data_IF_872351938999
#
_entry.id   IF_872351938999
#
_cell.length_a   1.000
_cell.length_b   1.000
_cell.length_c   1.000
_cell.angle_alpha   90.00
_cell.angle_beta   90.00
_cell.angle_gamma   90.00
#
_symmetry.space_group_name_H-M   'P 1'
#
loop_
_entity.id
_entity.type
_entity.pdbx_description
1 polymer ?
#
# COMPACT_ATOMS: atom_id res chain seq x y z
N UNK A 1 9.73 14.44 13.16
CA UNK A 1 10.53 13.91 12.26
C UNK A 1 9.70 13.16 11.13
N UNK A 2 9.10 14.02 9.81
CA UNK A 2 8.14 13.04 9.15
C UNK A 2 8.53 12.02 8.44
N UNK A 3 8.82 10.72 9.24
CA UNK A 3 8.95 9.29 8.34
C UNK A 3 8.43 9.15 7.33
N UNK A 4 9.08 8.95 6.15
CA UNK A 4 8.71 8.15 5.19
C UNK A 4 9.40 6.88 5.42
N UNK A 5 7.87 6.32 5.63
CA UNK A 5 7.86 4.19 5.32
C UNK A 5 7.56 4.02 3.89
N UNK A 6 8.85 2.66 3.56
CA UNK A 6 8.56 2.07 2.83
C UNK A 6 7.98 0.90 2.80
N UNK A 7 6.57 0.27 2.39
CA UNK A 7 5.88 -0.27 2.28
C UNK A 7 5.95 -1.56 1.28
N UNK A 8 6.62 -2.95 1.91
CA UNK A 8 5.90 -4.13 0.61
C UNK A 8 5.17 -4.31 0.22
N UNK A 9 4.71 -5.19 -0.66
CA UNK A 9 3.29 -6.10 -0.83
C UNK A 9 2.86 -6.75 -0.49
N UNK A 10 3.42 -7.58 0.50
CA UNK A 10 3.32 -8.54 1.35
C UNK A 10 1.92 -8.06 2.60
N UNK A 11 2.86 -6.67 3.40
CA UNK A 11 2.13 -6.19 4.30
C UNK A 11 0.83 -5.15 3.49
N UNK A 12 1.16 -4.44 2.47
CA UNK A 12 -0.43 -4.09 1.99
C UNK A 12 -1.11 -4.98 1.50
N UNK A 13 -0.91 -6.11 0.97
CA UNK A 13 -1.81 -7.30 0.79
C UNK A 13 -2.95 -7.65 1.91
N UNK A 14 -2.18 -7.64 3.02
CA UNK A 14 -2.64 -8.10 4.03
C UNK A 14 -3.47 -7.27 4.76
N UNK A 15 -3.14 -6.31 4.90
CA UNK A 15 -3.74 -5.52 5.77
C UNK A 15 -4.85 -4.34 4.58
N UNK A 16 -4.66 -4.27 3.59
CA UNK A 16 -5.75 -4.39 2.78
C UNK A 16 -6.79 -4.67 2.68
N UNK A 17 -6.21 -6.52 2.34
CA UNK A 17 -7.58 -7.45 2.34
C UNK A 17 -8.40 -7.07 3.79
N UNK A 18 -7.68 -7.17 4.80
CA UNK A 18 -8.53 -6.86 6.34
C UNK A 18 -9.04 -5.81 6.51
N UNK A 19 -9.35 -4.82 5.29
CA UNK A 19 -9.75 -3.32 5.55
C UNK A 19 -8.65 -2.76 6.94
N UNK A 20 -7.43 -3.15 7.02
CA UNK A 20 -6.95 -2.69 8.33
C UNK A 20 -5.54 -1.30 7.84
N UNK A 21 -5.59 -0.70 6.58
CA UNK A 21 -4.83 -0.05 5.69
C UNK A 21 -4.54 0.71 6.94
N UNK A 22 -5.10 1.70 7.43
CA UNK A 22 -5.07 2.41 8.44
C UNK A 22 -4.08 2.08 9.45
N UNK A 23 -3.49 1.01 10.01
CA UNK A 23 -2.76 0.57 10.41
C UNK A 23 -0.86 1.32 10.04
N UNK A 24 -1.10 1.17 8.41
CA UNK A 24 0.40 1.66 7.53
C UNK A 24 1.05 3.06 8.05
N UNK A 25 -0.56 4.28 8.94
CA UNK A 25 -0.06 5.27 9.06
C UNK A 25 0.82 5.04 10.45
N UNK A 26 1.02 4.19 11.20
CA UNK A 26 1.91 3.96 12.61
C UNK A 26 3.43 4.11 11.98
N UNK A 27 3.50 3.55 10.44
CA UNK A 27 4.85 3.31 10.24
C UNK A 27 5.48 4.56 9.41
N UNK A 28 5.13 5.71 9.83
CA UNK A 28 5.27 7.16 8.96
C UNK A 28 4.32 7.69 8.39
N UNK A 29 4.64 9.37 8.62
CA UNK A 29 3.93 9.99 8.20
C UNK A 29 3.61 10.26 6.42
N UNK A 30 4.57 9.48 6.04
CA UNK A 30 4.28 9.29 4.24
C UNK A 30 4.26 7.82 4.20
N UNK A 31 3.81 7.06 3.62
CA UNK A 31 3.42 5.97 3.14
C UNK A 31 4.06 5.75 1.33
N UNK A 32 5.36 5.19 1.20
CA UNK A 32 5.27 4.93 -0.59
C UNK A 32 5.52 3.41 -0.61
N UNK A 33 5.51 2.95 -1.87
CA UNK A 33 5.74 1.70 -1.91
C UNK A 33 6.67 1.70 -3.74
N UNK A 34 7.26 0.51 -3.32
CA UNK A 34 8.43 0.58 -4.70
C UNK A 34 7.11 0.38 -5.94
N UNK A 35 8.05 1.12 -6.99
CA UNK A 35 7.17 0.96 -8.40
C UNK A 35 6.71 -0.77 -8.63
N UNK A 36 7.20 -1.61 -8.40
CA UNK A 36 7.43 -2.94 -8.84
C UNK A 36 5.87 -3.61 -7.56
N UNK A 37 6.10 -2.96 -6.28
CA UNK A 37 4.51 -3.51 -6.15
C UNK A 37 3.28 -2.87 -6.59
N UNK A 38 3.60 -1.41 -6.63
CA UNK A 38 2.16 -0.87 -7.41
C UNK A 38 1.81 -1.90 -8.36
N UNK A 39 3.03 -2.40 -9.38
CA UNK A 39 2.52 -2.77 -10.76
C UNK A 39 1.92 -4.30 -10.65
N UNK A 40 2.72 -5.07 -8.74
CA UNK A 40 1.66 -6.12 -8.52
C UNK A 40 0.62 -6.01 -8.12
N UNK A 41 -0.03 -5.27 -7.14
CA UNK A 41 -0.99 -4.67 -6.89
C UNK A 41 -2.24 -4.58 -7.84
N UNK A 42 -1.56 -3.13 -9.05
CA UNK A 42 -2.94 -2.70 -9.54
C UNK A 42 -3.09 -3.79 -10.95
N UNK A 43 -2.13 -4.51 -11.22
CA UNK A 43 -2.21 -5.89 -12.16
C UNK A 43 -3.13 -6.54 -12.18
N UNK A 44 -3.94 -6.62 -10.89
CA UNK A 44 -4.77 -7.70 -10.24
C UNK A 44 -6.12 -7.14 -10.73
N UNK A 45 -6.07 -5.43 -11.22
CA UNK A 45 -7.35 -4.91 -11.48
C UNK A 45 -8.37 -4.22 -10.27
N UNK A 46 -9.02 -3.12 -11.16
CA UNK A 46 -10.01 -2.15 -10.19
C UNK A 46 -10.60 -2.85 -9.26
N UNK A 47 -11.05 -4.37 -9.34
CA UNK A 47 -11.89 -4.88 -8.66
C UNK A 47 -10.98 -5.29 -7.30
N UNK A 48 -9.78 -5.35 -7.51
CA UNK A 48 -9.08 -5.82 -6.14
C UNK A 48 -9.33 -4.76 -5.13
N UNK A 49 -9.16 -4.84 -3.61
CA UNK A 49 -9.34 -3.95 -2.68
C UNK A 49 -8.37 -3.82 -2.18
N UNK A 50 -7.37 -4.09 -2.52
CA UNK A 50 -6.21 -3.51 -2.27
C UNK A 50 -5.68 -2.41 -3.36
N UNK A 51 -6.07 -2.62 -4.32
CA UNK A 51 -5.95 -1.60 -5.56
C UNK A 51 -6.22 -0.13 -5.63
N UNK A 52 -7.43 0.15 -4.32
CA UNK A 52 -7.68 1.24 -4.50
C UNK A 52 -6.92 2.17 -3.35
N UNK A 53 -6.47 1.66 -2.15
CA UNK A 53 -5.05 2.08 -1.85
C UNK A 53 -3.78 2.54 -2.10
N UNK A 54 -3.77 2.15 -3.31
CA UNK A 54 -2.31 2.50 -4.01
C UNK A 54 -2.84 3.56 -4.97
N UNK A 55 -1.76 4.46 -5.50
CA UNK A 55 -1.59 5.48 -6.69
C UNK A 55 -0.72 6.20 -6.87
N UNK A 56 -0.27 5.81 -8.57
CA UNK A 56 0.99 6.65 -8.93
C UNK A 56 0.72 7.85 -9.21
N UNK A 57 2.02 8.74 -8.67
CA UNK A 57 1.84 9.97 -9.13
C UNK A 57 3.51 10.67 -9.53
#
# INVERSE_FOLDING_TARGET
MDELAVVNASPLILLGRAGLTEILKEAGARIVVPEAVADEVLRRGATDPVARFVRVT
#
